data_IF_499069159065
#
_entry.id   IF_499069159065
#
_cell.length_a   1.000
_cell.length_b   1.000
_cell.length_c   1.000
_cell.angle_alpha   90.00
_cell.angle_beta   90.00
_cell.angle_gamma   90.00
#
_symmetry.space_group_name_H-M   'P 1'
#
loop_
_entity.id
_entity.type
_entity.pdbx_description
1 polymer ?
#
# COMPACT_ATOMS: atom_id res chain seq x y z
N UNK A 1 36.11 -37.25 15.89
CA UNK A 1 36.63 -37.64 14.57
C UNK A 1 35.05 -38.23 14.86
N UNK A 2 34.07 -37.92 14.17
CA UNK A 2 32.92 -38.10 13.79
C UNK A 2 32.61 -38.78 12.12
N UNK A 3 32.73 -39.85 11.87
CA UNK A 3 32.24 -39.29 10.23
C UNK A 3 30.79 -40.13 9.97
N UNK A 4 30.31 -39.07 9.27
CA UNK A 4 28.88 -39.66 8.28
C UNK A 4 27.52 -39.78 8.92
N UNK A 5 26.78 -38.85 8.88
CA UNK A 5 25.45 -39.24 8.99
C UNK A 5 24.51 -39.79 7.18
N UNK A 6 24.55 -40.89 6.96
CA UNK A 6 23.69 -41.14 5.57
C UNK A 6 22.33 -41.54 5.68
N UNK A 7 21.18 -40.93 5.34
CA UNK A 7 20.32 -41.07 4.48
C UNK A 7 18.99 -40.21 4.54
N UNK A 8 18.79 -39.67 3.80
CA UNK A 8 17.56 -39.19 3.38
C UNK A 8 17.10 -39.45 1.80
N UNK A 9 16.88 -40.66 2.02
CA UNK A 9 16.13 -41.01 0.59
C UNK A 9 14.18 -41.01 0.88
N UNK A 10 13.64 -40.19 -0.07
CA UNK A 10 12.71 -39.81 0.01
C UNK A 10 12.11 -40.48 -0.95
N UNK A 11 11.86 -41.47 -0.75
CA UNK A 11 10.80 -42.50 -1.68
C UNK A 11 10.02 -42.30 -1.36
N UNK A 12 8.87 -41.94 -1.73
CA UNK A 12 7.37 -41.70 -1.58
C UNK A 12 7.25 -42.42 -2.88
N UNK A 13 6.22 -43.52 -2.25
CA UNK A 13 5.68 -44.79 -2.57
C UNK A 13 4.82 -45.20 -2.12
N UNK A 14 3.19 -44.82 -2.38
CA UNK A 14 2.25 -46.20 -1.56
C UNK A 14 0.96 -45.33 -1.84
N UNK A 15 0.48 -46.06 -2.62
CA UNK A 15 -0.53 -46.64 -3.76
C UNK A 15 -1.99 -46.06 -3.30
N UNK A 16 -2.75 -46.13 -4.36
CA UNK A 16 -4.04 -45.99 -4.76
C UNK A 16 -4.68 -46.93 -4.23
N UNK A 17 -5.80 -46.82 -3.71
CA UNK A 17 -7.18 -47.36 -4.33
C UNK A 17 -8.21 -47.55 -3.38
N UNK A 18 -9.60 -46.39 -3.85
CA UNK A 18 -10.66 -46.33 -3.29
C UNK A 18 -11.70 -45.43 -3.82
N UNK A 19 -12.92 -45.50 -4.41
CA UNK A 19 -13.51 -44.75 -5.86
C UNK A 19 -14.88 -44.33 -5.10
N UNK A 20 -15.15 -43.37 -6.42
CA UNK A 20 -16.34 -42.22 -6.01
C UNK A 20 -16.06 -41.32 -5.29
N UNK A 21 -15.89 -40.34 -5.73
CA UNK A 21 -16.45 -38.38 -5.83
C UNK A 21 -16.03 -37.67 -6.50
N UNK A 22 -16.62 -36.78 -7.85
CA UNK A 22 -15.93 -35.46 -8.28
C UNK A 22 -16.07 -34.34 -7.73
N UNK A 23 -15.98 -33.90 -6.22
CA UNK A 23 -15.93 -32.97 -6.00
C UNK A 23 -14.74 -32.06 -6.59
N UNK A 24 -14.90 -31.06 -7.54
CA UNK A 24 -14.34 -29.75 -8.17
C UNK A 24 -13.52 -28.80 -6.84
N UNK A 25 -12.30 -29.68 -6.79
CA UNK A 25 -11.24 -28.82 -6.03
C UNK A 25 -10.91 -27.99 -6.79
N UNK A 26 -11.96 -26.47 -6.27
CA UNK A 26 -11.21 -25.04 -6.90
C UNK A 26 -9.94 -24.82 -6.20
N UNK A 27 -9.05 -24.98 -7.13
CA UNK A 27 -7.24 -25.03 -7.01
C UNK A 27 -7.29 -23.39 -6.14
N UNK A 28 -6.67 -23.27 -5.20
CA UNK A 28 -6.27 -22.14 -4.69
C UNK A 28 -5.03 -21.38 -5.54
N UNK A 29 -5.24 -20.31 -5.73
CA UNK A 29 -4.42 -19.45 -6.50
C UNK A 29 -3.30 -19.07 -5.66
N UNK A 30 -2.19 -20.56 -5.17
CA UNK A 30 -0.92 -19.97 -4.93
C UNK A 30 -0.27 -19.03 -6.54
N UNK A 31 -0.04 -17.80 -6.01
CA UNK A 31 0.88 -17.34 -6.56
C UNK A 31 1.43 -16.17 -5.61
N UNK A 32 2.65 -16.51 -5.20
CA UNK A 32 3.60 -16.00 -4.77
C UNK A 32 4.29 -15.58 -5.82
N UNK A 33 3.52 -14.27 -6.61
CA UNK A 33 4.25 -13.61 -7.77
C UNK A 33 4.98 -12.44 -7.32
N UNK A 34 6.53 -12.87 -6.35
CA UNK A 34 7.53 -12.01 -6.06
C UNK A 34 7.26 -10.82 -7.52
N UNK A 35 6.90 -9.73 -7.11
CA UNK A 35 7.22 -8.29 -8.57
C UNK A 35 8.73 -8.51 -8.88
N UNK A 36 8.22 -9.12 -10.49
CA UNK A 36 9.55 -9.38 -11.14
C UNK A 36 9.86 -8.12 -11.36
N UNK A 37 11.09 -7.89 -11.53
CA UNK A 37 11.77 -6.80 -11.58
C UNK A 37 11.78 -6.07 -13.28
N UNK A 38 11.00 -6.81 -14.06
CA UNK A 38 10.65 -6.66 -15.44
C UNK A 38 10.17 -5.12 -15.58
N UNK A 39 10.94 -4.36 -16.30
CA UNK A 39 10.33 -2.77 -16.55
C UNK A 39 8.77 -2.96 -17.17
N UNK A 40 8.41 -1.85 -16.10
CA UNK A 40 6.82 -1.50 -16.91
C UNK A 40 6.60 -1.05 -17.80
N UNK A 41 5.63 -2.09 -18.36
CA UNK A 41 5.03 -1.01 -19.54
C UNK A 41 4.91 -0.30 -20.28
N UNK A 42 5.55 0.62 -21.50
CA UNK A 42 5.36 2.25 -21.39
C UNK A 42 4.09 2.71 -21.37
N UNK A 43 2.95 2.33 -21.51
CA UNK A 43 1.55 2.82 -21.44
C UNK A 43 1.19 3.14 -19.13
N UNK A 44 2.05 2.27 -18.57
CA UNK A 44 1.86 2.27 -17.16
C UNK A 44 2.88 3.40 -16.86
N UNK A 45 4.03 3.62 -17.41
CA UNK A 45 4.73 4.39 -17.11
C UNK A 45 4.38 5.70 -17.18
N UNK A 46 3.86 6.00 -18.56
CA UNK A 46 2.89 7.30 -19.01
C UNK A 46 1.98 7.56 -18.20
N UNK A 47 1.06 6.86 -17.90
CA UNK A 47 -0.43 6.85 -17.10
C UNK A 47 0.30 7.40 -15.45
N UNK A 48 0.99 6.71 -14.88
CA UNK A 48 1.76 7.27 -13.36
C UNK A 48 2.45 8.40 -13.54
N UNK A 49 3.47 8.56 -14.61
CA UNK A 49 3.83 10.43 -14.82
C UNK A 49 2.49 11.45 -14.45
N UNK A 50 1.68 10.77 -15.33
CA UNK A 50 0.81 11.93 -15.55
C UNK A 50 -0.60 11.96 -13.75
N UNK A 51 -0.36 10.68 -13.49
CA UNK A 51 -1.08 10.76 -12.07
C UNK A 51 -0.21 11.51 -11.18
N UNK A 52 1.22 11.39 -11.09
CA UNK A 52 2.03 12.48 -10.04
C UNK A 52 2.08 13.85 -10.83
N UNK A 53 1.97 14.49 -12.02
CA UNK A 53 1.52 15.75 -12.33
C UNK A 53 0.46 15.94 -11.99
N UNK A 54 -0.28 15.52 -12.30
CA UNK A 54 -1.83 15.66 -11.52
C UNK A 54 -2.02 16.01 -9.94
N UNK A 55 -1.08 15.04 -9.33
CA UNK A 55 -1.05 15.26 -7.97
C UNK A 55 -0.29 16.32 -7.26
N UNK A 56 0.79 16.53 -8.04
CA UNK A 56 1.35 18.36 -7.99
C UNK A 56 0.88 19.10 -8.33
N UNK A 57 -0.01 19.19 -9.26
CA UNK A 57 -1.11 20.35 -9.60
C UNK A 57 -2.32 20.82 -8.58
N UNK A 58 -2.90 19.80 -8.11
CA UNK A 58 -3.46 19.75 -7.08
C UNK A 58 -2.92 20.29 -5.90
N UNK A 59 -1.84 20.08 -5.51
CA UNK A 59 -0.76 20.04 -4.03
C UNK A 59 -0.14 22.06 -4.44
N UNK A 60 0.03 22.35 -5.55
CA UNK A 60 0.11 23.57 -5.73
C UNK A 60 -0.05 24.56 -4.85
N UNK A 61 -1.47 24.61 -4.69
CA UNK A 61 -2.15 25.75 -4.08
C UNK A 61 -2.85 25.28 -2.31
N UNK A 62 -1.77 23.76 -2.08
CA UNK A 62 -2.13 23.44 -0.78
C UNK A 62 -1.28 23.88 -0.02
N UNK A 63 -1.30 23.85 2.01
CA UNK A 63 -0.26 24.26 2.64
C UNK A 63 0.03 23.02 3.02
N UNK A 64 1.66 22.80 3.13
CA UNK A 64 2.19 21.66 3.65
C UNK A 64 2.15 22.01 5.26
N UNK A 65 1.46 21.30 6.07
CA UNK A 65 1.25 21.23 7.51
C UNK A 65 2.10 20.14 8.34
N UNK A 66 2.95 19.39 7.54
CA UNK A 66 3.55 17.97 8.30
C UNK A 66 3.00 17.49 9.25
N UNK A 67 3.42 17.02 10.37
CA UNK A 67 2.63 16.21 11.22
C UNK A 67 1.16 16.85 11.58
N UNK A 68 1.40 18.07 11.59
CA UNK A 68 -0.04 18.83 12.44
C UNK A 68 -1.13 18.30 11.38
N UNK A 69 -1.11 17.85 10.83
CA UNK A 69 -2.72 17.37 9.63
C UNK A 69 -3.46 16.91 10.35
N UNK A 70 -3.85 15.79 11.20
CA UNK A 70 -4.62 15.41 11.82
C UNK A 70 -5.52 16.68 12.81
N UNK A 71 -4.54 17.46 13.40
CA UNK A 71 -5.19 18.61 14.07
C UNK A 71 -5.90 19.39 13.79
N UNK A 72 -5.06 20.12 12.08
CA UNK A 72 -5.58 21.08 11.58
C UNK A 72 -6.54 20.94 10.79
N UNK A 73 -7.07 19.13 10.13
CA UNK A 73 -8.18 19.06 9.59
C UNK A 73 -9.28 18.81 10.17
N UNK A 74 -9.08 18.59 11.97
CA UNK A 74 -10.24 18.55 12.93
C UNK A 74 -11.26 19.99 13.05
N UNK A 75 -9.70 21.16 13.39
CA UNK A 75 -9.98 22.57 13.65
C UNK A 75 -10.48 23.26 12.83
N UNK A 76 -10.31 22.49 11.17
CA UNK A 76 -10.84 23.23 9.81
C UNK A 76 -12.77 22.59 9.91
N UNK A 77 -12.69 20.97 9.93
CA UNK A 77 -14.10 20.22 10.27
C UNK A 77 -15.02 21.07 11.16
N UNK A 78 -14.51 20.84 12.48
CA UNK A 78 -14.97 22.01 13.64
C UNK A 78 -15.02 22.93 13.84
N UNK A 79 -14.88 24.25 12.41
CA UNK A 79 -15.34 25.26 12.27
C UNK A 79 -14.43 26.17 13.18
N UNK A 80 -12.99 25.88 13.92
CA UNK A 80 -12.58 26.26 14.61
C UNK A 80 -11.13 27.03 13.94
N UNK A 81 -11.33 26.74 12.58
CA UNK A 81 -10.31 27.65 11.52
C UNK A 81 -11.15 27.63 10.16
N UNK A 82 -10.37 28.36 9.11
CA UNK A 82 -11.08 28.66 8.14
C UNK A 82 -11.03 27.33 7.32
N UNK A 83 -11.23 26.78 5.76
CA UNK A 83 -11.40 25.80 5.53
C UNK A 83 -10.28 26.39 4.50
N UNK A 84 -9.35 25.59 4.40
CA UNK A 84 -8.02 26.01 3.19
C UNK A 84 -7.92 24.16 2.69
N UNK A 85 -7.29 24.09 1.93
CA UNK A 85 -6.28 23.30 1.07
C UNK A 85 -5.20 22.86 2.21
N UNK A 86 -4.60 21.62 2.42
CA UNK A 86 -3.78 21.30 3.17
C UNK A 86 -3.31 19.95 3.33
N UNK A 87 -2.16 19.66 3.29
CA UNK A 87 -1.60 18.71 3.29
C UNK A 87 -0.61 18.13 4.39
N UNK A 88 -0.29 16.70 4.54
CA UNK A 88 0.67 16.66 5.41
C UNK A 88 0.75 15.09 5.86
N UNK A 89 1.44 14.63 7.12
CA UNK A 89 1.72 13.58 7.44
C UNK A 89 0.76 13.06 8.79
N UNK A 90 0.39 11.87 8.84
CA UNK A 90 -0.46 11.50 9.49
C UNK A 90 -0.35 10.10 9.88
N UNK A 91 -0.02 9.25 10.68
CA UNK A 91 -0.34 8.03 11.27
C UNK A 91 -1.09 7.12 10.84
N UNK A 92 -1.46 6.08 11.15
CA UNK A 92 -2.11 5.05 10.08
C UNK A 92 -3.23 5.42 11.25
N UNK A 93 -3.11 5.49 12.08
CA UNK A 93 -4.47 5.43 13.28
C UNK A 93 -4.85 6.64 13.28
N UNK A 94 -4.35 7.92 13.65
CA UNK A 94 -4.91 9.52 13.01
C UNK A 94 -5.56 9.17 12.14
N UNK A 95 -5.21 9.00 10.73
CA UNK A 95 -5.99 8.71 9.45
C UNK A 95 -7.52 7.82 9.58
N UNK A 96 -7.66 7.11 10.67
CA UNK A 96 -8.66 6.10 10.94
C UNK A 96 -9.47 7.21 11.77
N UNK A 97 -9.13 7.57 12.96
CA UNK A 97 -9.59 8.67 13.38
C UNK A 97 -10.65 9.27 12.84
N UNK A 98 -9.77 10.35 12.33
CA UNK A 98 -10.48 11.20 11.29
C UNK A 98 -11.70 10.80 10.50
N UNK A 99 -11.29 9.37 10.02
CA UNK A 99 -12.19 9.09 8.90
C UNK A 99 -13.91 8.70 10.27
N UNK A 100 -13.64 8.20 10.92
CA UNK A 100 -14.75 7.86 12.03
C UNK A 100 -15.23 8.99 12.74
N UNK A 101 -14.38 9.99 12.43
CA UNK A 101 -14.94 11.04 12.81
C UNK A 101 -15.59 12.02 11.77
N UNK A 102 -16.02 11.36 10.88
CA UNK A 102 -16.40 12.53 9.53
C UNK A 102 -15.55 13.30 8.65
N UNK A 103 -14.23 13.36 9.16
CA UNK A 103 -13.20 14.19 8.64
C UNK A 103 -13.12 14.09 7.32
N UNK A 104 -12.84 14.81 6.34
CA UNK A 104 -12.61 14.46 4.72
C UNK A 104 -11.28 14.39 4.75
N UNK A 105 -10.24 13.31 4.46
CA UNK A 105 -9.02 12.64 4.31
C UNK A 105 -9.11 11.78 3.10
N UNK A 106 -8.32 12.12 2.36
CA UNK A 106 -7.15 11.11 1.79
C UNK A 106 -5.91 10.73 1.27
N UNK A 107 -5.13 9.59 1.50
CA UNK A 107 -3.83 9.50 1.39
C UNK A 107 -3.62 9.74 0.18
N UNK A 108 -2.41 10.43 -0.53
CA UNK A 108 -1.55 11.12 -1.73
C UNK A 108 -1.34 9.65 -2.22
N UNK A 109 -1.52 9.28 -3.45
CA UNK A 109 -0.97 8.37 -4.73
C UNK A 109 0.47 8.29 -4.56
N UNK A 110 1.08 9.22 -4.21
CA UNK A 110 2.86 9.55 -4.45
C UNK A 110 2.98 10.35 -3.08
N UNK A 111 4.46 9.98 -2.35
CA UNK A 111 4.97 10.31 -1.35
C UNK A 111 4.99 11.84 -1.50
N UNK A 112 4.97 12.83 -1.16
CA UNK A 112 5.64 14.40 -0.91
C UNK A 112 7.14 14.38 -0.28
N UNK A 113 7.80 15.05 -0.40
CA UNK A 113 9.03 15.30 0.20
C UNK A 113 8.66 16.62 1.03
N UNK A 114 9.38 16.71 2.20
CA UNK A 114 9.18 18.29 3.11
C UNK A 114 9.94 19.57 2.47
N UNK A 115 9.47 20.65 2.53
CA UNK A 115 9.66 21.58 2.04
C UNK A 115 11.19 21.80 1.84
N UNK A 116 12.12 21.46 3.71
CA UNK A 116 12.74 21.41 3.84
C UNK A 116 14.32 20.59 3.51
N UNK A 117 13.85 19.35 2.81
CA UNK A 117 14.65 18.37 2.43
C UNK A 117 14.69 18.58 1.11
N UNK A 118 14.16 19.80 0.03
CA UNK A 118 14.30 20.05 -1.16
C UNK A 118 15.73 21.09 -1.40
N UNK A 119 16.00 21.56 -0.84
CA UNK A 119 17.45 22.76 -0.37
C UNK A 119 18.62 22.10 -0.18
#
# INVERSE_FOLDING_TARGET
>A
MSPAVGKKGNQQSGKQSGPLVPVEEVAQPQADKGLSNDPMPPEVTKALGKLAEAQAKALKNSTWVGKDFAEQSRAMHYGEREHASIHGEASAQEARDLLDEGVAVAPLPFPVAPPEKLN
#
